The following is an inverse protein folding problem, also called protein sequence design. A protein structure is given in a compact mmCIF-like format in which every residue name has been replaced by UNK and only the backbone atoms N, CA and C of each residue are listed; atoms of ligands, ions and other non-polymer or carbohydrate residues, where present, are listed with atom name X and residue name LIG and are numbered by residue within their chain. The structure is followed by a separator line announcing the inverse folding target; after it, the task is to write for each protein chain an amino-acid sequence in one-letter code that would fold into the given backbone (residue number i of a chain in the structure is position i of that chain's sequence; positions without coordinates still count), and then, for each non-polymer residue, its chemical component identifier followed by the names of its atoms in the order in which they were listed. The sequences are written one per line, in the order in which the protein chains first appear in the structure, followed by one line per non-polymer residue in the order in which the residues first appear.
data_IF_344245380604
#
_entry.id   IF_344245380604
#
_cell.length_a   1.000
_cell.length_b   1.000
_cell.length_c   1.000
_cell.angle_alpha   90.00
_cell.angle_beta   90.00
_cell.angle_gamma   90.00
#
_symmetry.space_group_name_H-M   'P 1'
#
loop_
_entity.id
_entity.type
_entity.pdbx_description
1 polymer ?
#
# COMPACT_ATOMS: atom_id res chain seq x y z
N UNK A 1 -14.20 55.26 -1.28
CA UNK A 1 -13.24 54.12 -1.80
C UNK A 1 -12.11 53.66 -0.64
N UNK A 2 -12.21 52.70 -0.16
CA UNK A 2 -11.17 52.23 0.96
C UNK A 2 -11.96 50.81 0.91
N UNK A 3 -11.33 49.72 0.57
CA UNK A 3 -11.69 48.57 0.64
C UNK A 3 -10.36 47.94 1.74
N UNK A 4 -10.57 47.80 2.94
CA UNK A 4 -9.81 47.00 3.84
C UNK A 4 -10.27 45.36 3.37
N UNK A 5 -9.08 45.14 2.70
CA UNK A 5 -8.63 43.76 2.92
C UNK A 5 -7.18 43.08 3.68
N UNK A 6 -8.23 42.76 4.81
CA UNK A 6 -7.44 42.09 5.83
C UNK A 6 -8.81 40.31 6.18
N UNK A 7 -8.29 39.41 5.67
CA UNK A 7 -6.95 38.73 6.75
C UNK A 7 -6.61 37.17 5.61
N UNK A 8 -5.40 37.42 5.53
CA UNK A 8 -4.31 36.39 5.69
C UNK A 8 -4.56 34.65 5.13
N UNK A 9 -4.08 34.38 3.94
CA UNK A 9 -3.75 32.97 3.76
C UNK A 9 -3.50 32.59 4.71
N UNK A 10 -5.34 31.58 5.37
CA UNK A 10 -4.31 29.80 5.70
C UNK A 10 -3.21 29.59 5.47
N UNK A 11 -2.43 29.13 5.76
CA UNK A 11 -1.11 28.43 5.71
C UNK A 11 -1.31 27.06 5.51
N UNK A 12 -1.35 26.08 4.55
CA UNK A 12 -1.51 24.74 4.98
C UNK A 12 -0.92 24.70 6.00
N UNK A 13 -0.71 23.56 6.65
CA UNK A 13 0.29 23.17 7.39
C UNK A 13 1.19 22.67 6.64
N UNK A 14 2.62 22.75 6.49
CA UNK A 14 3.25 21.36 5.93
C UNK A 14 2.82 20.37 6.53
N UNK A 15 2.49 19.54 5.29
CA UNK A 15 2.52 17.86 5.79
C UNK A 15 3.75 17.37 6.70
N UNK A 16 3.27 17.13 7.75
CA UNK A 16 4.25 16.39 8.65
C UNK A 16 5.47 15.80 8.11
N UNK A 17 6.77 15.36 8.02
CA UNK A 17 7.86 14.85 7.85
C UNK A 17 7.42 13.23 8.50
N UNK A 18 7.35 11.90 7.39
CA UNK A 18 7.29 11.02 7.97
C UNK A 18 7.95 10.70 8.88
N UNK A 19 9.63 10.38 8.48
CA UNK A 19 10.71 10.21 9.60
C UNK A 19 10.34 10.54 10.95
N UNK A 20 9.88 11.85 10.80
CA UNK A 20 9.51 12.67 12.29
C UNK A 20 8.70 12.19 13.45
N UNK A 21 8.11 10.57 12.50
CA UNK A 21 7.25 10.11 13.82
C UNK A 21 7.45 8.61 13.46
N UNK A 22 8.09 8.67 12.06
CA UNK A 22 8.24 6.56 12.18
C UNK A 22 9.70 6.37 11.44
N UNK A 23 10.11 5.74 12.43
CA UNK A 23 12.13 5.60 12.21
C UNK A 23 11.55 4.39 11.41
N UNK A 24 12.32 4.18 9.93
CA UNK A 24 12.19 3.38 9.15
C UNK A 24 12.90 1.54 9.51
N UNK A 25 12.09 0.60 9.50
CA UNK A 25 12.59 -0.46 10.14
C UNK A 25 12.33 -1.40 9.01
N UNK A 26 13.10 -2.64 8.72
CA UNK A 26 12.97 -3.46 7.18
C UNK A 26 12.50 -4.64 7.58
N UNK A 27 11.52 -4.70 8.21
CA UNK A 27 10.28 -5.32 8.36
C UNK A 27 9.30 -5.11 9.81
N UNK A 28 7.86 -5.16 9.51
CA UNK A 28 6.58 -5.14 10.33
C UNK A 28 5.87 -6.17 10.41
N UNK A 29 5.25 -6.50 11.71
CA UNK A 29 4.33 -7.35 12.35
C UNK A 29 3.31 -7.16 12.23
N UNK A 30 2.21 -7.69 12.51
CA UNK A 30 0.50 -7.04 11.94
C UNK A 30 0.02 -5.99 13.17
N UNK A 31 0.41 -6.18 14.30
CA UNK A 31 0.05 -5.36 14.98
C UNK A 31 1.01 -3.98 14.70
N UNK A 32 1.75 -3.94 13.66
CA UNK A 32 2.50 -2.29 13.40
C UNK A 32 2.08 -2.09 12.33
N UNK A 33 1.52 -3.04 11.36
CA UNK A 33 0.53 -2.16 9.93
C UNK A 33 -0.86 -2.01 10.73
N UNK A 34 -1.46 -2.78 11.61
CA UNK A 34 -2.75 -2.20 12.51
C UNK A 34 -2.66 -0.54 12.87
N UNK A 35 -1.59 -0.67 13.97
CA UNK A 35 -1.46 0.71 14.16
C UNK A 35 -1.16 1.44 13.13
N UNK A 36 -0.35 1.58 11.79
CA UNK A 36 -0.85 2.22 10.69
C UNK A 36 -1.86 2.27 9.98
N UNK A 37 -2.77 1.32 10.20
CA UNK A 37 -4.59 1.55 9.73
C UNK A 37 -5.40 2.83 10.38
N UNK A 38 -4.75 2.71 12.02
CA UNK A 38 -5.29 3.69 12.90
C UNK A 38 -5.02 5.13 12.28
N UNK A 39 -4.17 5.07 11.43
CA UNK A 39 -3.69 7.01 11.32
C UNK A 39 -2.70 7.38 12.21
N UNK A 40 -1.96 8.78 11.80
CA UNK A 40 -0.90 9.19 12.59
C UNK A 40 0.16 8.08 12.42
N UNK A 41 0.50 7.03 12.26
CA UNK A 41 1.89 6.45 12.19
C UNK A 41 3.28 6.70 11.32
N UNK A 42 2.53 7.42 10.63
CA UNK A 42 3.33 8.36 9.85
C UNK A 42 3.80 9.54 10.14
N UNK A 43 2.91 10.26 11.04
CA UNK A 43 2.44 11.52 11.47
C UNK A 43 1.07 12.00 10.68
N UNK A 44 0.01 13.07 11.30
CA UNK A 44 -1.41 13.35 10.63
C UNK A 44 -0.70 13.63 9.30
N UNK A 45 -2.15 13.52 8.73
CA UNK A 45 -1.93 13.68 7.11
C UNK A 45 -0.94 12.85 5.99
N UNK A 46 -0.08 11.85 6.76
CA UNK A 46 0.40 11.08 5.74
C UNK A 46 -0.28 9.23 5.83
N UNK A 47 0.72 8.84 5.05
CA UNK A 47 0.33 7.93 4.61
C UNK A 47 -0.58 6.67 5.26
N UNK A 48 -1.45 6.14 4.97
CA UNK A 48 -2.32 5.23 6.25
C UNK A 48 -2.33 3.64 5.17
N UNK A 49 -2.44 2.59 6.26
CA UNK A 49 -3.31 1.46 5.42
C UNK A 49 -4.45 1.66 5.30
N UNK A 50 -5.27 0.73 4.79
CA UNK A 50 -6.95 0.08 4.94
C UNK A 50 -6.63 -0.61 6.44
N UNK A 51 -7.98 -0.18 7.34
CA UNK A 51 -8.18 -0.82 8.25
C UNK A 51 -9.07 -2.39 8.18
N UNK A 52 -8.58 -3.23 8.67
CA UNK A 52 -9.59 -4.84 8.71
C UNK A 52 -11.04 -4.08 8.57
N UNK A 53 -11.87 -4.88 7.38
CA UNK A 53 -11.54 -5.92 6.75
C UNK A 53 -10.94 -5.75 5.23
N UNK A 54 -10.93 -4.41 4.99
CA UNK A 54 -10.01 -4.20 3.57
C UNK A 54 -8.41 -4.07 3.91
N UNK A 55 -7.63 -4.25 4.82
CA UNK A 55 -5.94 -4.82 5.21
C UNK A 55 -5.69 -5.86 4.64
N UNK A 56 -5.19 -6.14 3.36
CA UNK A 56 -4.70 -7.68 2.76
C UNK A 56 -3.77 -8.22 3.40
N UNK A 57 -2.70 -7.19 3.80
CA UNK A 57 -1.61 -7.72 4.92
C UNK A 57 -1.62 -8.40 5.95
N UNK A 58 -0.72 -9.40 6.78
CA UNK A 58 -0.55 -9.76 8.28
C UNK A 58 0.53 -8.87 8.24
N UNK A 59 1.90 -8.61 7.34
CA UNK A 59 3.69 -8.51 7.81
C UNK A 59 3.86 -8.07 6.38
N UNK A 60 4.83 -6.84 6.67
CA UNK A 60 5.76 -6.98 5.61
C UNK A 60 7.38 -7.71 5.90
N UNK A 61 7.50 -8.54 5.33
CA UNK A 61 8.83 -9.14 6.11
C UNK A 61 9.83 -8.93 5.43
N UNK A 62 9.95 -7.95 4.27
CA UNK A 62 11.03 -6.84 3.75
C UNK A 62 10.82 -5.80 2.94
N UNK A 63 11.17 -4.77 3.67
CA UNK A 63 11.44 -3.65 2.63
C UNK A 63 12.59 -2.81 2.57
N UNK A 64 13.21 -1.67 1.41
CA UNK A 64 13.91 -1.54 1.38
C UNK A 64 13.85 -0.43 0.33
N UNK A 65 15.12 0.32 0.21
CA UNK A 65 15.33 2.12 -0.24
C UNK A 65 15.82 1.32 -1.79
N UNK A 66 16.68 -0.05 -2.11
CA UNK A 66 17.26 -0.54 -3.11
C UNK A 66 16.99 -1.98 -3.12
N UNK A 67 18.01 -2.33 -4.68
CA UNK A 67 17.13 -3.99 -4.72
C UNK A 67 15.90 -3.58 -5.43
N UNK A 68 15.69 -5.10 -5.82
CA UNK A 68 14.56 -5.53 -6.20
C UNK A 68 14.86 -5.77 -8.12
N UNK A 69 13.94 -5.52 -8.86
CA UNK A 69 14.36 -6.00 -10.78
C UNK A 69 14.78 -4.93 -11.21
N UNK A 70 14.52 -3.26 -10.80
CA UNK A 70 14.99 -2.41 -10.80
C UNK A 70 16.05 -1.26 -9.87
N UNK A 71 16.05 -2.14 -9.14
CA UNK A 71 17.47 -1.71 -7.83
C UNK A 71 17.05 -0.16 -7.21
N UNK A 72 15.62 0.15 -6.92
CA UNK A 72 15.12 1.22 -6.57
C UNK A 72 14.37 0.97 -5.40
N UNK A 73 14.08 -0.16 -4.66
CA UNK A 73 13.43 -0.78 -3.85
C UNK A 73 12.55 -1.93 -4.36
N UNK A 74 12.30 -2.95 -2.61
CA UNK A 74 11.55 -4.24 -3.16
C UNK A 74 11.16 -4.25 -1.65
N UNK A 75 9.94 -4.88 -1.89
CA UNK A 75 8.64 -5.21 -0.54
C UNK A 75 8.33 -6.31 -0.63
N UNK A 76 8.19 -7.40 0.51
CA UNK A 76 7.89 -8.26 0.75
C UNK A 76 6.48 -8.40 2.07
N UNK A 77 5.58 -8.84 1.18
CA UNK A 77 4.20 -8.51 2.22
C UNK A 77 3.46 -10.19 2.19
N UNK A 78 3.26 -10.21 3.18
CA UNK A 78 2.22 -11.84 3.25
C UNK A 78 1.00 -11.68 3.77
N UNK A 79 -0.04 -12.51 3.87
CA UNK A 79 -1.47 -12.57 4.35
C UNK A 79 -1.56 -14.26 4.56
N UNK A 80 -1.68 -14.74 5.74
CA UNK A 80 -1.94 -15.91 6.29
C UNK A 80 -3.35 -15.77 5.68
N UNK A 81 -3.59 -17.36 4.71
CA UNK A 81 -4.89 -18.04 4.11
C UNK A 81 -5.50 -18.63 5.02
N UNK A 82 -6.39 -18.37 5.74
CA UNK A 82 -7.32 -19.20 6.82
C UNK A 82 -9.34 -19.15 6.05
N UNK A 83 -9.79 -20.52 6.29
CA UNK A 83 -10.77 -20.80 5.66
C UNK A 83 -12.00 -19.64 5.90
N UNK A 84 -11.90 -18.86 7.20
CA UNK A 84 -12.45 -18.08 7.71
C UNK A 84 -12.33 -16.99 7.25
N UNK A 85 -11.69 -16.20 7.06
CA UNK A 85 -11.33 -15.66 6.23
C UNK A 85 -12.50 -14.50 5.35
N UNK A 86 -13.32 -13.42 5.82
CA UNK A 86 -14.34 -13.17 5.48
C UNK A 86 -15.08 -13.24 3.75
N UNK A 87 -13.98 -13.00 2.87
CA UNK A 87 -14.16 -13.33 1.69
C UNK A 87 -14.33 -14.10 1.06
N UNK A 88 -13.88 -15.43 1.81
CA UNK A 88 -14.55 -16.76 1.38
C UNK A 88 -15.84 -17.32 1.69
N UNK A 89 -16.14 -16.95 2.52
CA UNK A 89 -17.94 -17.32 2.60
C UNK A 89 -18.68 -16.28 1.57
N UNK A 90 -18.81 -15.01 1.09
CA UNK A 90 -19.33 -14.38 -0.11
C UNK A 90 -19.11 -14.21 -1.91
N UNK A 91 -17.48 -14.75 -1.69
CA UNK A 91 -17.09 -14.84 -3.24
C UNK A 91 -16.29 -16.01 -3.00
N UNK A 92 -17.30 -17.56 -4.14
CA UNK A 92 -18.70 -17.22 -3.82
C UNK A 92 -19.19 -18.19 -3.29
N UNK A 93 -20.29 -18.34 -3.30
CA UNK A 93 -21.51 -19.29 -2.38
C UNK A 93 -20.88 -20.57 -3.04
N UNK A 94 -20.63 -21.82 -2.39
CA UNK A 94 -20.41 -22.99 -2.77
C UNK A 94 -19.19 -23.23 -4.14
N UNK A 95 -18.38 -21.73 -3.98
CA UNK A 95 -16.68 -21.57 -4.71
C UNK A 95 -16.13 -20.67 -4.12
N UNK A 96 -15.33 -21.18 -2.96
CA UNK A 96 -14.82 -20.03 -2.28
C UNK A 96 -13.55 -19.77 -3.05
N UNK A 97 -13.31 -18.42 -3.33
CA UNK A 97 -11.74 -17.78 -3.73
C UNK A 97 -11.76 -16.38 -3.53
N UNK A 98 -10.60 -16.42 -3.19
CA UNK A 98 -9.98 -14.71 -2.90
C UNK A 98 -10.39 -14.11 -4.01
N UNK A 99 -10.90 -12.77 -3.90
CA UNK A 99 -11.18 -11.72 -4.99
C UNK A 99 -9.70 -11.21 -6.07
N UNK A 100 -10.23 -11.85 -6.68
CA UNK A 100 -8.38 -10.91 -7.54
C UNK A 100 -7.95 -9.42 -7.38
N UNK A 101 -9.44 -8.68 -6.89
CA UNK A 101 -9.34 -7.28 -6.75
C UNK A 101 -8.61 -7.36 -5.67
N UNK A 102 -8.50 -7.53 -4.58
CA UNK A 102 -8.11 -7.64 -3.13
C UNK A 102 -6.62 -8.16 -2.76
N UNK A 103 -6.19 -8.77 -3.95
CA UNK A 103 -5.04 -8.92 -4.00
C UNK A 103 -3.87 -7.99 -5.16
N UNK A 104 -4.94 -7.52 -5.47
CA UNK A 104 -4.55 -6.52 -6.37
C UNK A 104 -4.14 -5.16 -5.56
N UNK A 105 -5.13 -4.76 -4.66
CA UNK A 105 -5.43 -3.79 -3.49
C UNK A 105 -4.19 -3.82 -2.53
N UNK A 106 -3.86 -5.33 -2.06
CA UNK A 106 -2.56 -5.44 -1.46
C UNK A 106 -1.55 -4.73 -1.69
N UNK A 107 -1.21 -4.90 -3.15
CA UNK A 107 0.31 -4.39 -4.05
C UNK A 107 -0.31 -2.36 -4.14
N UNK A 108 -1.04 -2.10 -4.33
CA UNK A 108 -1.33 -0.69 -4.00
C UNK A 108 -0.85 -0.37 -2.43
N UNK A 109 -1.61 -1.16 -1.94
CA UNK A 109 -1.10 -0.69 -0.60
C UNK A 109 0.15 -0.52 0.01
N UNK A 110 0.80 -1.74 -0.45
CA UNK A 110 2.49 -2.08 -0.11
C UNK A 110 3.20 -0.80 -1.04
N UNK A 111 2.67 0.12 -2.21
CA UNK A 111 3.36 0.93 -2.83
C UNK A 111 3.27 2.12 -1.75
N UNK A 112 2.32 2.52 -1.70
CA UNK A 112 1.30 3.26 -0.59
C UNK A 112 2.35 3.44 1.17
N UNK A 113 2.02 2.54 1.36
CA UNK A 113 2.99 2.12 2.61
C UNK A 113 5.04 2.55 2.20
N UNK A 114 5.41 2.05 1.13
CA UNK A 114 6.72 2.23 0.82
C UNK A 114 6.85 3.54 1.04
N UNK A 115 5.74 4.44 0.12
CA UNK A 115 5.96 5.56 -0.04
C UNK A 115 6.36 6.81 1.25
N UNK A 116 5.10 6.60 2.30
CA UNK A 116 5.31 7.02 3.72
C UNK A 116 6.30 6.37 3.97
N UNK A 117 6.93 4.86 4.46
CA UNK A 117 7.91 4.65 4.81
C UNK A 117 9.27 5.34 4.21
N UNK A 118 9.61 5.45 3.25
CA UNK A 118 10.40 6.33 2.45
C UNK A 118 10.87 7.86 2.48
N UNK A 119 9.98 8.63 3.69
CA UNK A 119 9.35 9.84 4.01
C UNK A 119 8.72 10.61 3.22
N UNK A 120 8.05 10.35 2.56
CA UNK A 120 6.79 10.92 1.47
C UNK A 120 5.76 11.58 2.05
N UNK A 121 5.48 12.87 1.96
CA UNK A 121 4.99 13.24 2.63
C UNK A 121 3.23 13.02 1.81
N UNK A 122 1.79 12.67 2.67
CA UNK A 122 0.41 12.71 2.00
C UNK A 122 -0.19 11.88 2.31
N UNK A 123 -1.43 11.68 2.02
CA UNK A 123 -2.11 10.30 1.97
C UNK A 123 -2.51 9.92 0.85
N UNK A 124 -2.14 8.55 0.80
CA UNK A 124 -2.32 7.58 -0.65
C UNK A 124 -3.80 7.51 -1.03
N UNK A 125 -3.21 7.53 -2.86
CA UNK A 125 -4.45 7.10 -3.42
C UNK A 125 -4.22 6.46 -4.63
N UNK A 126 -4.26 4.91 -4.72
CA UNK A 126 -4.32 4.21 -6.36
C UNK A 126 -4.55 5.35 -7.00
N UNK A 127 -3.87 5.20 -8.34
CA UNK A 127 -4.13 5.69 -9.22
C UNK A 127 -4.59 5.30 -10.40
N UNK A 128 -4.20 3.64 -10.58
CA UNK A 128 -4.24 2.89 -11.52
C UNK A 128 -3.30 2.03 -11.43
N UNK A 129 -3.20 0.98 -12.91
CA UNK A 129 -2.31 -0.13 -13.15
C UNK A 129 -2.35 0.34 -14.35
N UNK A 130 -0.87 -0.73 -15.19
CA UNK A 130 -0.62 -0.56 -16.35
C UNK A 130 -1.72 -1.90 -17.05
N UNK A 131 -1.25 -2.86 -16.65
CA UNK A 131 -1.23 -4.24 -17.05
C UNK A 131 -1.89 -5.25 -15.45
N UNK A 132 -2.61 -6.03 -16.09
CA UNK A 132 -2.93 -7.26 -15.13
C UNK A 132 -2.93 -8.49 -15.28
N UNK A 133 -2.44 -9.72 -15.03
CA UNK A 133 -2.76 -10.89 -15.15
C UNK A 133 -3.18 -11.68 -14.38
N UNK A 134 -3.98 -12.33 -14.00
CA UNK A 134 -4.74 -13.48 -13.04
C UNK A 134 -4.34 -14.95 -13.66
N UNK A 135 -3.54 -15.55 -13.66
CA UNK A 135 -3.10 -16.94 -13.85
C UNK A 135 -3.32 -18.49 -12.75
N UNK A 136 -3.98 -17.92 -12.06
CA UNK A 136 -4.52 -18.98 -10.96
C UNK A 136 -5.15 -18.37 -9.73
N UNK A 137 -5.86 -19.08 -9.05
CA UNK A 137 -6.67 -18.70 -7.57
C UNK A 137 -6.16 -18.52 -6.46
N UNK A 138 -6.55 -17.99 -5.49
CA UNK A 138 -6.06 -18.41 -4.29
C UNK A 138 -7.53 -19.10 -3.45
N UNK A 139 -7.56 -20.03 -2.99
CA UNK A 139 -8.66 -20.71 -2.41
C UNK A 139 -8.69 -21.12 -1.11
N UNK A 140 -9.28 -21.65 -0.47
CA UNK A 140 -9.36 -21.75 1.34
C UNK A 140 -8.26 -23.08 1.51
N UNK A 141 -7.61 -23.56 1.05
CA UNK A 141 -6.76 -24.47 1.18
C UNK A 141 -5.46 -24.07 1.42
N UNK A 142 -5.05 -22.68 0.37
CA UNK A 142 -3.83 -21.85 0.50
C UNK A 142 -3.56 -21.74 2.02
N UNK A 143 -2.01 -21.63 2.24
CA UNK A 143 -1.60 -21.34 3.32
C UNK A 143 -1.23 -20.18 3.64
N UNK A 144 -0.40 -19.19 2.22
CA UNK A 144 0.42 -18.39 2.59
C UNK A 144 0.06 -17.47 0.93
N UNK A 145 -0.67 -16.23 1.01
CA UNK A 145 -0.21 -15.34 0.13
C UNK A 145 0.79 -14.35 0.12
N UNK A 146 1.75 -14.75 -0.68
CA UNK A 146 2.82 -13.39 -0.74
C UNK A 146 2.87 -12.94 -1.90
N UNK A 147 2.89 -11.09 -1.13
CA UNK A 147 3.04 -10.20 -2.25
C UNK A 147 4.37 -9.72 -2.56
N UNK A 148 5.01 -9.64 -3.83
CA UNK A 148 6.31 -9.25 -4.19
C UNK A 148 6.33 -8.00 -5.21
N UNK A 149 6.89 -6.71 -4.14
CA UNK A 149 6.58 -5.62 -5.31
C UNK A 149 7.72 -4.94 -5.62
N UNK A 150 8.22 -4.18 -6.53
CA UNK A 150 9.19 -4.15 -6.95
C UNK A 150 8.91 -2.47 -7.68
N UNK A 151 10.04 -1.41 -6.91
CA UNK A 151 9.90 0.09 -7.29
C UNK A 151 10.40 0.76 -8.95
N UNK A 152 9.54 0.37 -9.76
CA UNK A 152 9.95 1.20 -10.81
C UNK A 152 10.26 2.52 -10.73
N UNK A 153 9.66 3.10 -10.24
CA UNK A 153 9.84 4.95 -10.57
C UNK A 153 9.47 5.75 -9.40
N UNK A 154 9.88 6.60 -8.42
CA UNK A 154 9.54 7.25 -7.87
C UNK A 154 9.95 8.80 -8.35
N UNK A 155 8.59 9.56 -8.16
CA UNK A 155 8.40 11.19 -8.11
C UNK A 155 8.09 11.86 -7.05
N UNK A 156 9.15 12.80 -7.18
CA UNK A 156 8.68 13.43 -5.45
C UNK A 156 8.47 15.08 -5.49
N UNK A 157 7.93 15.30 -6.84
CA UNK A 157 7.71 16.70 -7.09
C UNK A 157 6.37 17.26 -6.63
N UNK A 158 5.72 18.48 -7.40
CA UNK A 158 4.41 18.44 -6.94
C UNK A 158 3.36 17.34 -6.38
N UNK A 159 3.41 16.39 -7.38
CA UNK A 159 2.39 15.33 -7.00
C UNK A 159 3.81 14.41 -6.90
N UNK A 160 3.50 13.46 -5.82
CA UNK A 160 4.59 12.28 -4.87
C UNK A 160 3.87 11.38 -5.84
N UNK A 161 4.53 10.49 -6.58
CA UNK A 161 4.26 8.96 -7.29
C UNK A 161 4.93 8.00 -7.09
N UNK A 162 4.36 7.22 -6.81
CA UNK A 162 5.11 5.63 -6.49
C UNK A 162 4.52 4.56 -8.16
N UNK A 163 5.83 4.31 -8.65
CA UNK A 163 5.45 3.45 -10.01
C UNK A 163 5.91 2.00 -9.38
N UNK A 164 5.22 0.73 -9.61
CA UNK A 164 5.81 -0.53 -8.67
C UNK A 164 5.61 -1.40 -10.01
N UNK A 165 5.98 -2.79 -10.20
CA UNK A 165 5.60 -3.88 -10.63
C UNK A 165 5.50 -4.42 -9.10
N UNK A 166 4.23 -5.71 -9.55
CA UNK A 166 4.38 -6.69 -8.32
C UNK A 166 3.50 -7.94 -8.98
N UNK A 167 3.65 -9.04 -8.08
CA UNK A 167 3.53 -10.42 -8.28
C UNK A 167 2.98 -11.11 -7.16
N UNK A 168 1.79 -11.89 -7.26
CA UNK A 168 1.16 -12.66 -6.14
C UNK A 168 1.46 -13.64 -6.21
N UNK A 169 1.88 -14.63 -5.16
CA UNK A 169 1.95 -16.21 -5.08
C UNK A 169 0.71 -16.38 -3.89
N UNK A 170 0.74 -17.74 -4.06
CA UNK A 170 -0.47 -18.16 -3.70
C UNK A 170 0.36 -19.74 -3.24
N UNK A 171 1.09 -20.08 -1.97
CA UNK A 171 2.26 -20.52 -1.45
C UNK A 171 3.31 -20.60 -2.33
N UNK A 172 3.79 -21.02 -3.59
CA UNK A 172 4.81 -21.14 -3.85
C UNK A 172 4.49 -20.77 -5.73
N UNK A 173 3.41 -20.73 -6.00
CA UNK A 173 2.91 -20.65 -7.70
C UNK A 173 2.61 -18.89 -7.73
N UNK A 174 3.22 -18.75 -8.90
CA UNK A 174 2.76 -16.82 -9.14
C UNK A 174 1.81 -17.25 -9.66
N UNK A 175 0.19 -16.58 -9.18
CA UNK A 175 -0.74 -16.58 -9.85
C UNK A 175 -1.01 -15.07 -10.18
N UNK A 176 -0.86 -14.22 -10.11
CA UNK A 176 -1.01 -12.98 -10.29
C UNK A 176 0.28 -11.77 -10.60
N UNK A 177 0.17 -11.07 -11.64
CA UNK A 177 1.16 -10.18 -12.04
C UNK A 177 0.35 -9.01 -12.03
N UNK A 178 0.78 -7.81 -11.67
CA UNK A 178 0.90 -6.44 -12.39
C UNK A 178 1.82 -5.30 -12.63
N UNK A 179 1.61 -4.98 -13.75
CA UNK A 179 2.87 -3.78 -14.32
C UNK A 179 1.78 -2.48 -14.45
N UNK A 180 3.28 -1.53 -13.64
CA UNK A 180 3.12 -0.38 -13.66
C UNK A 180 1.91 0.42 -12.56
N UNK A 181 1.79 -0.15 -11.44
CA UNK A 181 1.04 0.03 -10.30
C UNK A 181 1.45 1.47 -9.83
N UNK A 182 0.23 2.60 -9.89
CA UNK A 182 0.51 3.82 -9.55
C UNK A 182 -0.08 4.25 -8.11
N UNK A 183 0.36 4.77 -7.72
CA UNK A 183 0.06 5.45 -5.79
C UNK A 183 0.65 7.02 -6.14
N UNK A 184 -0.27 7.59 -5.79
CA UNK A 184 0.02 8.84 -5.67
C UNK A 184 0.13 9.15 -4.02
N UNK A 185 1.14 10.01 -3.31
CA UNK A 185 0.78 11.19 -2.43
C UNK A 185 -0.18 12.25 -2.54
N UNK A 186 -1.15 12.76 -2.06
CA UNK A 186 -1.98 13.65 -2.02
C UNK A 186 -2.18 14.45 -0.76
N UNK A 187 -1.61 15.60 -0.85
CA UNK A 187 -2.27 16.77 0.61
C UNK A 187 -3.63 16.22 0.95
N UNK A 188 -4.36 16.48 2.27
CA UNK A 188 -5.88 15.98 2.44
C UNK A 188 -6.48 17.32 1.68
N UNK A 189 -7.78 16.90 1.24
CA UNK A 189 -8.68 17.71 0.77
C UNK A 189 -9.39 18.73 2.12
N UNK A 190 -8.73 19.92 1.86
CA UNK A 190 -9.39 20.96 2.78
C UNK A 190 -10.90 21.23 3.25
#
# INVERSE_FOLDING_TARGET
MLIRRTQFNKKVSPLSDPHGFHTPQSSYTKEELLKSSKGGYFGSGNAQLPAPPMLMMDRITQISMDGGEFGKGHIVGELDITPELWFFDCHFIDDPVMPGCLGLDAMWQIVGYWLGWSGSPGKGRAVGVGEVKFRGHITPDIKRVRYEVDMHQVRRGKLVLGIANGRVFADDSSVYVAKDLRVGLMSPAV
#
